data_IF_092463181583
#
_entry.id   IF_092463181583
#
_cell.length_a   1.000
_cell.length_b   1.000
_cell.length_c   1.000
_cell.angle_alpha   90.00
_cell.angle_beta   90.00
_cell.angle_gamma   90.00
#
_symmetry.space_group_name_H-M   'P 1'
#
loop_
_entity.id
_entity.type
_entity.pdbx_description
1 polymer ?
#
# COMPACT_ATOMS: atom_id res chain seq x y z
N UNK A 1 -14.49 9.00 -15.70
CA UNK A 1 -12.98 7.72 -16.75
C UNK A 1 -13.71 6.44 -16.97
N UNK A 2 -13.91 5.83 -18.19
CA UNK A 2 -14.55 4.99 -18.70
C UNK A 2 -13.07 3.93 -17.93
N UNK A 3 -14.16 2.88 -17.04
CA UNK A 3 -12.64 2.14 -16.98
C UNK A 3 -12.32 1.11 -18.03
N UNK A 4 -11.16 1.26 -18.61
CA UNK A 4 -10.29 1.03 -19.82
C UNK A 4 -10.80 -1.08 -20.09
N UNK A 5 -11.05 -2.07 -20.91
CA UNK A 5 -10.90 -2.95 -21.49
C UNK A 5 -9.70 -3.53 -20.48
N UNK A 6 -9.16 -4.59 -20.55
CA UNK A 6 -7.87 -5.85 -20.47
C UNK A 6 -6.92 -4.91 -21.62
N UNK A 7 -6.29 -5.00 -20.82
CA UNK A 7 -4.28 -4.67 -21.56
C UNK A 7 -3.70 -5.49 -21.40
N UNK A 8 -3.00 -5.89 -22.17
CA UNK A 8 -1.81 -6.35 -22.25
C UNK A 8 -0.68 -6.04 -21.66
N UNK A 9 0.11 -6.70 -20.77
CA UNK A 9 1.26 -5.88 -19.60
C UNK A 9 2.28 -7.23 -19.26
N UNK A 10 3.12 -6.17 -19.57
CA UNK A 10 4.76 -7.45 -20.29
C UNK A 10 5.53 -7.08 -18.64
N UNK A 11 6.08 -8.45 -17.87
CA UNK A 11 6.69 -7.82 -17.03
C UNK A 11 8.03 -7.64 -17.21
N UNK A 12 8.81 -6.62 -16.72
CA UNK A 12 9.76 -5.79 -17.27
C UNK A 12 10.86 -5.85 -16.12
N UNK A 13 10.63 -6.14 -14.85
CA UNK A 13 11.39 -6.18 -13.65
C UNK A 13 10.92 -7.04 -12.70
N UNK A 14 11.61 -7.56 -11.60
CA UNK A 14 10.94 -8.23 -10.84
C UNK A 14 11.91 -7.81 -9.24
N UNK A 15 11.69 -7.46 -8.11
CA UNK A 15 12.43 -7.78 -6.89
C UNK A 15 11.82 -8.20 -6.07
N UNK A 16 12.96 -9.28 -4.99
CA UNK A 16 12.61 -9.87 -4.13
C UNK A 16 12.27 -8.73 -3.31
N UNK A 17 11.31 -8.28 -2.10
CA UNK A 17 10.98 -7.63 -1.56
C UNK A 17 11.22 -8.15 0.17
N UNK A 18 10.31 -9.12 0.67
CA UNK A 18 10.44 -9.64 1.50
C UNK A 18 10.41 -11.57 1.02
N UNK A 19 10.69 -12.39 2.22
CA UNK A 19 10.93 -13.84 1.86
C UNK A 19 9.23 -14.51 1.17
N UNK A 20 8.01 -13.48 1.29
CA UNK A 20 6.78 -13.84 0.85
C UNK A 20 6.57 -12.63 -0.21
N UNK A 21 7.28 -11.93 -0.48
CA UNK A 21 6.71 -10.87 -1.41
C UNK A 21 7.43 -10.54 -2.06
N UNK A 22 7.54 -10.04 -3.32
CA UNK A 22 7.85 -9.66 -4.76
C UNK A 22 7.01 -8.14 -5.39
N UNK A 23 8.12 -7.26 -5.78
CA UNK A 23 7.74 -6.12 -6.23
C UNK A 23 7.84 -6.79 -8.20
N UNK A 24 6.86 -6.20 -8.91
CA UNK A 24 6.54 -6.37 -10.11
C UNK A 24 6.43 -5.05 -10.57
N UNK A 25 7.55 -4.75 -11.92
CA UNK A 25 7.18 -3.89 -12.64
C UNK A 25 6.74 -4.41 -13.65
N UNK A 26 5.32 -3.84 -14.31
CA UNK A 26 5.01 -4.04 -15.65
C UNK A 26 4.94 -3.01 -16.87
N UNK A 27 5.33 -3.10 -18.05
CA UNK A 27 5.21 -2.09 -19.37
C UNK A 27 3.69 -2.42 -19.84
N UNK A 28 2.72 -1.34 -19.61
CA UNK A 28 1.59 -1.95 -20.08
C UNK A 28 0.92 -0.30 -20.71
N UNK A 29 1.21 -0.80 -22.46
CA UNK A 29 1.07 -0.13 -23.25
C UNK A 29 -0.26 0.72 -23.01
N UNK A 30 -0.40 2.36 -23.61
CA UNK A 30 -1.19 3.24 -23.26
C UNK A 30 -1.81 3.24 -21.68
N UNK A 31 -0.71 2.92 -20.86
CA UNK A 31 -1.22 3.30 -19.58
C UNK A 31 -0.76 4.64 -19.66
N UNK A 32 -1.33 5.86 -19.06
CA UNK A 32 -1.42 7.22 -19.22
C UNK A 32 -1.45 7.85 -17.65
N UNK A 33 -1.87 7.08 -16.44
CA UNK A 33 -1.86 7.95 -15.01
C UNK A 33 -2.39 6.97 -14.50
N UNK A 34 -2.10 7.26 -12.74
CA UNK A 34 -2.72 6.33 -11.83
C UNK A 34 -2.25 7.55 -10.72
N UNK A 35 -2.98 7.31 -9.76
CA UNK A 35 -3.12 7.94 -8.56
C UNK A 35 -2.78 7.30 -7.53
N UNK A 36 -2.09 8.35 -6.42
CA UNK A 36 -1.28 7.11 -5.04
C UNK A 36 -2.79 6.24 -4.47
N UNK A 37 -2.49 5.30 -4.24
CA UNK A 37 -3.77 4.42 -3.50
C UNK A 37 -4.89 3.92 -4.42
N UNK A 38 -4.57 3.99 -5.94
CA UNK A 38 -5.35 3.34 -6.38
C UNK A 38 -4.48 2.05 -6.80
N UNK A 39 -4.95 1.23 -7.37
CA UNK A 39 -5.37 -0.50 -7.58
C UNK A 39 -5.14 -0.98 -9.42
N UNK A 40 -5.40 -1.80 -9.47
CA UNK A 40 -5.70 -2.69 -10.56
C UNK A 40 -6.24 -3.72 -10.22
N UNK A 41 -7.24 -4.63 -11.25
CA UNK A 41 -6.88 -5.83 -11.53
C UNK A 41 -6.21 -6.40 -12.31
N UNK A 42 -5.07 -7.71 -11.79
CA UNK A 42 -4.70 -8.67 -12.62
C UNK A 42 -5.26 -9.85 -13.17
N UNK A 43 -5.45 -9.78 -14.59
CA UNK A 43 -5.81 -11.25 -14.87
C UNK A 43 -4.31 -12.50 -15.16
N UNK A 44 -5.05 -13.84 -15.04
CA UNK A 44 -3.66 -15.05 -15.46
C UNK A 44 -5.05 -15.51 -16.25
N UNK A 45 -4.33 -15.81 -17.29
CA UNK A 45 -5.31 -16.97 -18.39
C UNK A 45 -4.24 -18.47 -18.57
N UNK A 46 -4.57 -19.65 -18.09
CA UNK A 46 -4.26 -20.68 -17.98
C UNK A 46 -3.97 -21.42 -19.88
N UNK A 47 -3.47 -22.44 -19.66
CA UNK A 47 -3.28 -22.75 -21.07
C UNK A 47 -4.59 -23.67 -21.82
N UNK A 48 -5.43 -23.98 -20.82
CA UNK A 48 -6.62 -24.45 -20.98
C UNK A 48 -7.41 -23.18 -20.67
N UNK A 49 -7.34 -22.28 -20.66
CA UNK A 49 -7.96 -20.83 -20.81
C UNK A 49 -8.85 -20.40 -19.70
N UNK A 50 -8.55 -21.10 -18.24
CA UNK A 50 -8.96 -20.71 -17.24
C UNK A 50 -8.72 -19.38 -16.89
N UNK A 51 -9.43 -18.64 -16.13
CA UNK A 51 -9.00 -16.70 -15.88
C UNK A 51 -9.33 -16.92 -14.35
N UNK A 52 -7.47 -16.67 -13.59
CA UNK A 52 -7.89 -15.97 -12.40
C UNK A 52 -7.68 -14.58 -12.35
N UNK A 53 -8.86 -13.97 -11.95
CA UNK A 53 -8.24 -12.32 -11.91
C UNK A 53 -8.15 -11.77 -9.87
N UNK A 54 -7.33 -11.09 -9.58
CA UNK A 54 -7.23 -10.31 -8.11
C UNK A 54 -6.74 -8.81 -8.49
N UNK A 55 -7.22 -8.32 -7.76
CA UNK A 55 -6.82 -6.83 -7.57
C UNK A 55 -5.41 -6.63 -6.85
N UNK A 56 -4.93 -5.68 -6.87
CA UNK A 56 -3.20 -5.48 -6.10
C UNK A 56 -3.12 -3.84 -6.47
N UNK A 57 -2.93 -3.35 -5.27
CA UNK A 57 -2.63 -1.80 -5.03
C UNK A 57 -1.69 -1.69 -6.12
N UNK A 58 -1.35 -0.32 -6.83
CA UNK A 58 -0.27 0.54 -7.21
C UNK A 58 0.69 0.72 -6.05
N UNK A 59 1.80 0.10 -6.65
CA UNK A 59 3.06 0.59 -5.64
C UNK A 59 3.35 2.48 -6.30
N UNK A 60 3.21 2.91 -8.24
CA UNK A 60 3.14 3.62 -8.44
C UNK A 60 2.55 4.58 -8.39
N UNK A 61 2.66 5.59 -8.75
CA UNK A 61 1.43 6.85 -8.81
C UNK A 61 2.56 8.17 -9.97
N UNK A 62 1.19 9.02 -10.95
CA UNK A 62 1.74 10.05 -11.39
C UNK A 62 1.32 9.66 -13.16
N UNK A 63 2.08 10.47 -13.84
CA UNK A 63 1.94 9.79 -15.18
C UNK A 63 2.88 9.15 -15.39
N UNK A 64 2.73 7.96 -15.85
CA UNK A 64 3.47 7.07 -16.17
C UNK A 64 4.52 6.96 -17.60
N UNK A 65 5.30 6.76 -17.71
CA UNK A 65 6.00 6.44 -19.02
C UNK A 65 5.86 4.60 -19.85
N UNK A 66 4.49 4.41 -19.12
CA UNK A 66 3.75 3.11 -19.69
C UNK A 66 4.28 2.39 -18.32
N UNK A 67 4.66 2.40 -17.32
CA UNK A 67 4.94 1.24 -16.49
C UNK A 67 4.56 1.52 -14.92
N UNK A 68 3.92 0.46 -14.74
CA UNK A 68 3.44 0.12 -13.22
C UNK A 68 4.08 -0.37 -12.45
N UNK A 69 3.85 -0.03 -11.19
CA UNK A 69 4.91 -1.05 -9.88
C UNK A 69 3.57 -1.96 -9.17
N UNK A 70 3.28 -2.95 -9.59
CA UNK A 70 2.75 -3.58 -7.74
C UNK A 70 3.59 -4.38 -7.39
N UNK A 71 3.64 -4.51 -5.90
CA UNK A 71 4.15 -5.49 -4.95
C UNK A 71 2.88 -6.44 -4.52
N UNK A 72 3.39 -7.46 -4.19
CA UNK A 72 2.36 -9.11 -4.39
C UNK A 72 3.25 -9.46 -2.91
N UNK A 73 1.98 -9.69 -1.97
CA UNK A 73 2.45 -10.90 -0.65
C UNK A 73 1.63 -11.96 -1.22
N UNK A 74 2.31 -12.96 -1.27
CA UNK A 74 1.84 -14.46 -1.02
C UNK A 74 0.71 -14.35 -0.18
N UNK A 75 -0.29 -15.35 -0.73
CA UNK A 75 -1.29 -16.23 0.13
C UNK A 75 -0.75 -17.43 -0.58
N UNK A 76 -0.56 -18.41 0.33
CA UNK A 76 -0.02 -19.64 -0.20
C UNK A 76 -0.97 -20.20 -1.07
N UNK A 77 -2.33 -20.13 -0.67
CA UNK A 77 -3.75 -21.26 -0.74
C UNK A 77 -3.98 -20.38 -1.81
N UNK A 78 -3.75 -19.16 -2.34
CA UNK A 78 -4.44 -18.36 -3.76
C UNK A 78 -3.59 -19.05 -5.00
N UNK A 79 -4.85 -18.33 -5.85
CA UNK A 79 -4.70 -18.90 -7.47
C UNK A 79 -3.36 -18.20 -7.86
N UNK A 80 -3.43 -16.85 -7.72
CA UNK A 80 -3.06 -15.82 -8.47
C UNK A 80 -1.33 -15.29 -7.75
N UNK A 81 -1.27 -14.95 -6.21
CA UNK A 81 -0.09 -14.56 -5.76
C UNK A 81 0.86 -15.38 -5.74
N UNK A 82 0.92 -16.76 -5.75
CA UNK A 82 2.16 -17.66 -5.86
C UNK A 82 2.78 -17.73 -7.04
N UNK A 83 2.06 -17.63 -7.97
CA UNK A 83 2.29 -17.15 -9.47
C UNK A 83 3.34 -16.03 -9.15
N UNK A 84 2.87 -14.95 -9.06
CA UNK A 84 3.24 -13.94 -9.22
C UNK A 84 4.43 -13.94 -8.22
N UNK A 85 4.64 -14.15 -7.15
CA UNK A 85 5.87 -14.61 -6.54
C UNK A 85 6.64 -15.12 -6.52
N UNK A 86 6.58 -16.60 -7.17
CA UNK A 86 7.53 -17.72 -7.19
C UNK A 86 7.84 -17.44 -8.51
N UNK A 87 6.57 -17.69 -9.50
CA UNK A 87 7.31 -18.41 -10.98
C UNK A 87 7.46 -17.18 -11.89
N UNK A 88 6.48 -16.20 -11.96
CA UNK A 88 6.59 -15.34 -12.62
C UNK A 88 8.06 -14.52 -12.91
N UNK A 89 8.20 -14.02 -14.41
CA UNK A 89 9.66 -13.67 -14.92
C UNK A 89 9.82 -12.73 -15.75
N UNK A 90 10.61 -12.23 -15.92
CA UNK A 90 10.82 -11.23 -17.23
C UNK A 90 10.48 -11.64 -18.63
N UNK A 91 9.72 -10.57 -19.10
CA UNK A 91 9.22 -11.07 -21.02
C UNK A 91 7.23 -11.72 -20.70
N UNK A 92 7.42 -12.51 -19.27
CA UNK A 92 5.56 -12.83 -19.11
C UNK A 92 4.89 -11.71 -19.63
N UNK A 93 3.99 -11.85 -20.11
CA UNK A 93 2.86 -11.73 -20.79
C UNK A 93 1.43 -11.71 -19.55
N UNK A 94 0.86 -10.64 -18.84
CA UNK A 94 -0.24 -10.52 -18.11
C UNK A 94 -1.26 -9.86 -18.47
N UNK A 95 -2.62 -9.93 -17.83
CA UNK A 95 -3.45 -8.92 -18.30
C UNK A 95 -3.71 -7.97 -16.96
N UNK A 96 -4.09 -6.95 -17.04
CA UNK A 96 -4.20 -5.81 -16.27
C UNK A 96 -5.61 -4.72 -16.16
N UNK A 97 -6.30 -4.28 -15.95
CA UNK A 97 -7.52 -3.38 -15.46
C UNK A 97 -7.57 -2.07 -15.24
N UNK A 98 -7.31 -1.18 -15.23
CA UNK A 98 -7.38 -0.14 -14.57
C UNK A 98 -6.84 1.15 -15.18
N UNK A 99 -6.15 2.50 -14.27
CA UNK A 99 -6.73 2.27 -12.67
C UNK A 99 -7.76 2.35 -12.36
N UNK A 100 -8.18 1.84 -11.10
CA UNK A 100 -9.55 1.42 -10.38
C UNK A 100 -9.07 1.58 -9.24
N UNK A 101 -10.67 2.60 -8.05
CA UNK A 101 -10.27 3.56 -6.99
C UNK A 101 -10.52 4.68 -6.93
N UNK A 102 -10.83 5.46 -6.44
CA UNK A 102 -11.20 6.94 -6.02
C UNK A 102 -11.35 7.21 -4.63
N UNK A 103 -11.71 6.55 -3.53
CA UNK A 103 -12.22 7.09 -2.76
C UNK A 103 -10.65 6.83 -1.41
N UNK A 104 -9.82 5.69 -1.89
CA UNK A 104 -8.85 5.85 -0.90
C UNK A 104 -7.40 6.23 -2.10
N UNK A 105 -7.58 7.70 -2.57
CA UNK A 105 -6.64 8.26 -3.36
C UNK A 105 -6.11 9.44 -2.46
N UNK A 106 -4.74 9.80 -2.38
CA UNK A 106 -4.14 11.22 -1.98
C UNK A 106 -3.72 11.95 -3.17
N UNK A 107 -4.38 13.03 -3.30
CA UNK A 107 -3.46 14.42 -4.61
C UNK A 107 -2.33 15.68 -3.70
N UNK A 108 -1.55 14.95 -3.11
CA UNK A 108 -0.68 16.03 -2.37
C UNK A 108 -0.73 17.01 -3.49
N UNK A 109 -0.96 17.61 -4.39
CA UNK A 109 -0.99 18.79 -5.23
C UNK A 109 -1.95 19.47 -5.52
N UNK A 110 -2.96 18.29 -5.19
CA UNK A 110 -4.55 19.36 -4.97
C UNK A 110 -5.40 19.65 -3.63
N UNK A 111 -5.40 20.95 -3.86
CA UNK A 111 -6.12 21.88 -2.41
C UNK A 111 -7.88 20.91 -2.51
N UNK A 112 -7.54 19.41 -1.81
CA UNK A 112 -9.18 19.20 -1.48
C UNK A 112 -9.30 19.89 -0.50
N UNK A 113 -11.26 20.28 -0.77
CA UNK A 113 -11.92 21.09 0.22
C UNK A 113 -11.65 20.20 2.01
N UNK A 114 -11.40 19.34 1.98
CA UNK A 114 -11.33 18.01 2.94
C UNK A 114 -9.75 17.83 3.80
N UNK A 115 -8.63 18.85 3.02
CA UNK A 115 -7.28 18.87 3.36
C UNK A 115 -7.28 19.85 4.15
N UNK A 116 -7.10 19.91 5.74
CA UNK A 116 -7.21 20.54 6.42
C UNK A 116 -5.73 20.50 7.76
N UNK A 117 -5.21 19.44 7.49
CA UNK A 117 -4.18 18.94 8.37
C UNK A 117 -3.21 17.71 7.96
N UNK A 118 -2.58 17.53 8.07
CA UNK A 118 -1.64 16.52 7.74
C UNK A 118 -2.30 14.91 7.41
N UNK A 119 -1.22 14.41 6.96
CA UNK A 119 -1.42 12.91 6.22
C UNK A 119 -1.25 11.68 7.75
N UNK A 120 -1.95 10.50 7.73
CA UNK A 120 -1.61 9.99 8.64
C UNK A 120 -2.19 8.48 7.90
N UNK A 121 -0.98 7.74 7.43
CA UNK A 121 -0.73 6.22 6.82
C UNK A 121 -0.47 5.30 7.82
N UNK A 122 -1.42 4.30 7.67
CA UNK A 122 -1.17 2.94 8.89
C UNK A 122 -1.44 1.86 7.79
N UNK A 123 -0.42 0.89 7.64
CA UNK A 123 -0.27 -0.38 6.85
C UNK A 123 -0.34 -1.17 8.07
N UNK A 124 -0.71 -2.19 7.35
CA UNK A 124 -0.38 -3.96 7.95
C UNK A 124 -0.36 -4.60 6.83
N UNK A 125 1.49 -5.37 6.98
CA UNK A 125 1.38 -5.89 6.01
C UNK A 125 1.81 -5.39 4.72
N UNK A 126 0.81 -5.77 4.20
CA UNK A 126 0.98 -5.52 2.41
C UNK A 126 0.20 -4.32 2.09
N UNK A 127 -0.61 -3.96 3.17
CA UNK A 127 -1.21 -2.56 3.02
C UNK A 127 -0.39 -1.45 3.06
N UNK A 128 1.14 -1.64 2.77
CA UNK A 128 2.04 -0.57 2.55
C UNK A 128 2.30 -0.22 1.63
N UNK A 129 1.56 -1.13 0.34
CA UNK A 129 1.77 -0.59 -1.37
C UNK A 129 1.06 0.40 -1.48
N UNK A 130 -0.13 0.88 -1.42
CA UNK A 130 -0.88 1.93 -2.11
C UNK A 130 0.16 3.14 -1.16
N UNK A 131 0.25 2.91 0.04
CA UNK A 131 0.55 3.36 1.33
C UNK A 131 2.31 4.53 0.99
N UNK A 132 2.62 3.77 0.73
CA UNK A 132 4.03 3.90 -0.65
C UNK A 132 4.00 4.77 -1.78
N UNK A 133 3.26 4.23 -2.67
CA UNK A 133 3.07 5.66 -3.43
C UNK A 133 2.14 6.98 -2.81
N UNK A 134 1.40 6.73 -1.82
CA UNK A 134 1.44 8.06 -1.36
C UNK A 134 2.42 8.83 -0.56
N UNK A 135 3.63 7.78 -0.19
CA UNK A 135 4.98 8.69 0.36
C UNK A 135 5.84 9.22 -0.62
N UNK A 136 5.79 8.41 -1.69
CA UNK A 136 5.98 9.12 -2.66
C UNK A 136 5.68 10.32 -3.28
N UNK A 137 4.42 9.95 -3.44
CA UNK A 137 3.85 11.39 -4.05
C UNK A 137 3.77 12.87 -3.23
N UNK A 138 4.56 12.39 -1.61
CA UNK A 138 4.45 13.34 -0.50
C UNK A 138 6.34 13.91 -0.59
N UNK A 139 6.89 12.99 -1.07
CA UNK A 139 7.78 13.49 -1.54
C UNK A 139 8.58 14.47 -2.91
N UNK A 140 7.88 13.81 -3.70
CA UNK A 140 7.94 14.70 -4.90
C UNK A 140 7.43 15.64 -4.54
N UNK A 141 6.58 16.13 -4.16
CA UNK A 141 5.54 17.58 -3.84
C UNK A 141 6.37 17.75 -2.76
N UNK A 142 7.30 17.82 -2.09
CA UNK A 142 8.07 18.31 -0.71
C UNK A 142 7.45 17.86 0.11
N UNK A 143 6.51 17.66 0.40
CA UNK A 143 5.46 17.61 1.57
C UNK A 143 5.61 16.31 2.81
N UNK A 144 6.35 16.01 2.84
CA UNK A 144 7.09 14.43 3.67
C UNK A 144 6.95 15.21 5.49
N UNK A 145 6.81 16.16 5.50
CA UNK A 145 6.84 16.27 7.32
C UNK A 145 5.43 16.52 7.80
N UNK A 146 4.57 16.39 6.79
CA UNK A 146 3.31 16.59 6.72
C UNK A 146 2.56 14.92 7.13
N UNK A 147 3.99 13.88 6.28
CA UNK A 147 3.53 12.52 6.36
C UNK A 147 3.79 11.67 7.70
N UNK A 148 2.75 10.87 8.57
CA UNK A 148 3.43 10.18 9.42
C UNK A 148 2.74 8.77 8.30
N UNK A 149 3.47 7.56 9.21
CA UNK A 149 3.31 6.35 8.58
C UNK A 149 3.46 5.41 10.09
N UNK A 150 2.49 4.62 10.35
CA UNK A 150 2.36 3.63 11.13
C UNK A 150 2.50 2.59 10.43
N UNK A 151 3.62 1.65 10.64
CA UNK A 151 3.93 0.28 9.93
C UNK A 151 4.27 -0.86 10.66
N UNK A 152 2.82 -2.12 10.46
CA UNK A 152 2.95 -2.99 11.68
C UNK A 152 3.28 -3.97 10.83
N UNK A 153 4.63 -4.82 11.16
CA UNK A 153 4.52 -6.03 10.71
C UNK A 153 5.01 -7.15 11.42
N UNK A 154 5.23 -8.40 11.01
CA UNK A 154 5.21 -9.83 11.81
C UNK A 154 6.55 -9.12 12.26
N UNK A 155 7.69 -9.10 11.44
CA UNK A 155 9.15 -9.15 11.95
C UNK A 155 10.12 -8.24 10.95
N UNK A 156 11.09 -8.09 10.90
CA UNK A 156 12.08 -7.00 10.43
C UNK A 156 12.11 -7.34 8.71
N UNK A 157 12.25 -8.53 8.24
CA UNK A 157 12.32 -9.25 7.50
C UNK A 157 10.53 -9.47 6.51
N UNK A 158 9.90 -9.08 7.02
CA UNK A 158 8.37 -9.03 6.72
C UNK A 158 7.73 -7.67 6.05
N UNK A 159 8.77 -6.79 5.84
CA UNK A 159 8.92 -5.53 5.68
C UNK A 159 8.93 -5.15 4.03
N UNK A 160 7.67 -5.15 3.43
CA UNK A 160 7.61 -4.78 1.77
C UNK A 160 8.15 -3.09 1.92
N UNK A 161 9.16 -3.22 1.27
CA UNK A 161 9.91 -1.14 0.65
C UNK A 161 10.43 -1.39 1.81
N UNK A 162 11.36 -1.86 2.87
CA UNK A 162 11.76 -1.72 4.30
C UNK A 162 13.03 0.01 3.69
N UNK A 163 13.65 -0.80 3.03
CA UNK A 163 15.11 0.32 2.82
C UNK A 163 14.45 1.71 2.06
N UNK A 164 13.25 1.43 1.60
CA UNK A 164 12.62 3.14 1.36
C UNK A 164 12.29 3.47 2.36
N UNK A 165 11.54 2.74 2.93
CA UNK A 165 10.68 3.37 4.01
C UNK A 165 11.80 3.75 5.09
N UNK A 166 12.89 3.41 5.31
CA UNK A 166 13.74 3.80 6.15
C UNK A 166 14.42 5.48 5.74
N UNK A 167 14.83 4.99 4.46
CA UNK A 167 15.12 6.16 3.48
C UNK A 167 14.20 7.40 3.92
N UNK A 168 12.92 7.07 3.57
CA UNK A 168 11.99 8.48 3.81
C UNK A 168 11.94 8.55 4.98
N UNK A 169 11.97 8.05 6.05
CA UNK A 169 12.28 8.82 7.76
C UNK A 169 13.75 9.71 7.39
N UNK A 170 14.31 9.39 6.96
CA UNK A 170 15.98 9.72 7.06
C UNK A 170 15.87 11.38 6.18
N UNK A 171 14.56 11.29 5.54
CA UNK A 171 14.02 12.68 4.90
C UNK A 171 13.03 12.99 5.45
N UNK A 172 12.46 12.85 6.37
CA UNK A 172 11.68 13.83 7.56
C UNK A 172 10.25 13.25 7.26
N UNK A 173 9.94 12.42 6.84
CA UNK A 173 8.51 11.35 6.99
C UNK A 173 8.29 10.87 8.66
N UNK A 174 7.53 11.10 9.40
CA UNK A 174 7.41 10.40 10.40
C UNK A 174 7.16 9.00 10.51
N UNK A 175 8.11 8.27 10.56
CA UNK A 175 8.23 6.61 10.61
C UNK A 175 7.61 5.94 12.04
N UNK A 176 6.59 4.88 12.68
CA UNK A 176 6.37 4.64 13.47
C UNK A 176 6.39 2.98 13.39
N UNK A 177 6.96 2.03 13.78
CA UNK A 177 7.02 0.96 13.33
C UNK A 177 6.27 -0.24 14.54
N UNK A 178 5.45 -1.17 13.99
CA UNK A 178 5.03 -1.81 15.12
C UNK A 178 5.74 -3.33 14.74
N UNK A 179 6.13 -4.33 15.55
CA UNK A 179 6.57 -5.75 15.11
C UNK A 179 5.47 -6.28 15.94
N UNK A 180 5.09 -7.26 15.63
CA UNK A 180 4.12 -8.22 16.18
C UNK A 180 4.42 -9.38 16.81
N UNK A 181 5.82 -10.10 16.11
CA UNK A 181 6.39 -11.31 16.18
C UNK A 181 7.65 -11.34 17.07
N UNK A 182 8.41 -10.65 16.06
CA UNK A 182 10.30 -10.46 16.44
C UNK A 182 10.14 -9.11 16.22
N UNK A 183 11.26 -8.04 16.87
CA UNK A 183 11.68 -7.24 16.70
C UNK A 183 13.51 -7.08 16.34
N UNK A 184 13.82 -5.97 15.47
CA UNK A 184 15.12 -5.69 15.80
C UNK A 184 15.82 -5.80 17.24
N UNK A 185 17.51 -6.67 17.43
CA UNK A 185 17.85 -6.20 18.74
C UNK A 185 17.69 -5.02 19.44
N UNK A 186 17.83 -3.79 18.53
CA UNK A 186 18.01 -2.52 19.28
C UNK A 186 16.60 -1.84 19.87
N UNK A 187 15.06 -2.99 19.47
CA UNK A 187 14.32 -2.37 19.37
C UNK A 187 13.53 -2.15 20.88
N UNK A 188 13.42 -0.49 21.17
CA UNK A 188 12.91 -0.17 22.45
C UNK A 188 11.54 -0.72 22.50
N UNK A 189 10.70 -0.55 21.59
CA UNK A 189 8.93 -0.69 21.47
C UNK A 189 8.49 -2.30 21.97
N UNK A 190 7.40 -2.07 22.48
CA UNK A 190 6.73 -3.44 22.60
C UNK A 190 6.50 -4.38 21.63
N UNK A 191 6.90 -5.18 21.70
CA UNK A 191 6.28 -6.76 20.81
C UNK A 191 5.35 -6.97 20.89
N UNK A 192 3.94 -6.78 19.95
CA UNK A 192 2.43 -7.18 20.05
C UNK A 192 1.96 -6.74 19.31
N UNK A 193 0.79 -6.82 18.61
CA UNK A 193 -0.22 -6.15 17.42
C UNK A 193 -0.61 -4.45 18.32
N UNK A 194 -0.92 -3.87 17.22
CA UNK A 194 -1.35 -2.78 17.40
C UNK A 194 -2.47 -2.61 18.36
N UNK A 195 -2.26 -1.94 19.30
CA UNK A 195 -3.49 -1.47 20.27
C UNK A 195 -4.10 -0.42 20.68
N UNK A 196 -4.84 0.30 21.27
CA UNK A 196 -5.35 1.57 21.75
C UNK A 196 -3.99 2.04 21.54
N UNK A 197 -3.65 2.10 22.54
CA UNK A 197 -2.68 2.60 23.34
C UNK A 197 -1.70 2.66 22.25
N UNK A 198 -1.11 2.17 21.77
CA UNK A 198 0.05 2.03 20.53
C UNK A 198 -0.46 3.10 19.31
N UNK A 199 -1.68 2.69 18.95
CA UNK A 199 -2.22 3.77 17.88
C UNK A 199 -2.62 5.11 18.12
N UNK A 200 -2.89 5.50 19.94
CA UNK A 200 -2.91 6.47 20.23
C UNK A 200 -1.63 7.33 20.03
N UNK A 201 -0.39 6.36 20.61
CA UNK A 201 1.03 7.17 20.39
C UNK A 201 1.38 7.80 19.08
N UNK A 202 1.11 6.84 18.31
CA UNK A 202 1.41 6.83 16.85
C UNK A 202 0.78 7.41 15.51
N UNK A 203 -0.31 8.13 16.02
CA UNK A 203 -0.89 8.58 15.24
C UNK A 203 -1.02 10.50 15.23
N UNK A 204 -1.53 11.15 14.24
CA UNK A 204 -1.43 12.43 14.83
C UNK A 204 -2.58 12.67 15.52
N UNK A 205 -2.47 13.81 16.61
CA UNK A 205 -3.84 14.21 17.69
C UNK A 205 -4.97 14.96 16.52
N UNK A 206 -6.19 14.20 17.03
CA UNK A 206 -7.32 15.10 16.50
C UNK A 206 -7.53 16.50 16.00
N UNK A 207 -6.88 17.19 16.81
CA UNK A 207 -6.77 18.70 16.65
C UNK A 207 -6.40 18.86 15.72
N UNK A 208 -5.21 18.40 15.14
CA UNK A 208 -4.63 18.71 14.01
C UNK A 208 -5.63 18.31 12.58
N UNK A 209 -6.29 17.78 12.47
CA UNK A 209 -7.56 17.00 11.66
C UNK A 209 -6.86 16.56 10.92
N UNK A 210 -6.28 15.32 10.95
CA UNK A 210 -5.12 14.59 9.91
C UNK A 210 -6.04 13.99 8.49
N UNK A 211 -6.12 13.86 7.01
CA UNK A 211 -6.48 12.82 6.89
C UNK A 211 -5.82 11.40 7.09
N UNK A 212 -6.74 10.47 6.82
CA UNK A 212 -6.04 9.09 7.57
C UNK A 212 -6.41 7.91 6.61
N UNK A 213 -5.19 7.64 6.27
CA UNK A 213 -5.19 6.04 5.14
C UNK A 213 -4.90 5.00 6.06
N UNK A 214 -5.76 3.54 6.02
CA UNK A 214 -5.50 2.72 6.88
C UNK A 214 -5.42 1.26 5.81
N UNK A 215 -4.79 0.72 5.57
CA UNK A 215 -4.47 -0.22 4.53
C UNK A 215 -3.59 -1.54 5.44
N UNK A 216 -4.83 -2.60 5.21
CA UNK A 216 -3.67 -4.23 5.90
C UNK A 216 -4.93 -5.03 5.06
N UNK A 217 -4.51 -6.13 6.48
CA UNK A 217 -5.82 -7.13 6.09
C UNK A 217 -7.30 -6.71 7.01
N UNK A 218 -8.15 -7.10 6.48
CA UNK A 218 -9.27 -6.94 7.21
C UNK A 218 -9.47 -6.65 8.94
N UNK A 219 -9.18 -8.05 9.73
CA UNK A 219 -9.40 -7.29 11.38
C UNK A 219 -8.43 -6.24 11.35
N UNK A 220 -7.09 -6.10 10.90
CA UNK A 220 -6.54 -5.12 11.37
C UNK A 220 -7.27 -4.06 10.97
N UNK A 221 -7.53 -3.70 9.74
CA UNK A 221 -8.23 -2.52 9.29
C UNK A 221 -9.55 -2.05 10.21
N UNK A 222 -10.25 -3.11 10.36
CA UNK A 222 -11.25 -2.22 11.30
C UNK A 222 -10.78 -2.37 12.93
N UNK A 223 -10.12 -3.15 13.10
CA UNK A 223 -9.60 -2.65 14.71
C UNK A 223 -9.16 -1.29 14.69
N UNK A 224 -8.38 -0.97 13.46
CA UNK A 224 -7.83 0.52 13.70
C UNK A 224 -8.35 1.75 13.37
N UNK A 225 -9.79 1.44 12.58
CA UNK A 225 -10.40 2.12 11.98
C UNK A 225 -11.23 2.43 13.22
N UNK A 226 -11.97 1.65 14.10
CA UNK A 226 -12.54 1.52 14.78
C UNK A 226 -11.99 2.03 16.53
N UNK A 227 -10.70 2.42 16.51
CA UNK A 227 -10.40 2.70 17.40
C UNK A 227 -10.01 4.27 16.86
N UNK A 228 -9.81 4.46 16.08
CA UNK A 228 -9.67 5.86 15.22
C UNK A 228 -10.71 6.52 15.98
N UNK A 229 -12.32 6.30 15.77
CA UNK A 229 -13.31 6.85 16.22
C UNK A 229 -13.48 6.52 17.47
N UNK A 230 -13.09 6.04 18.16
CA UNK A 230 -13.18 6.13 19.81
C UNK A 230 -12.06 7.19 20.54
N UNK A 231 -11.03 7.01 19.46
CA UNK A 231 -9.96 8.62 19.64
C UNK A 231 -10.30 9.64 19.21
N UNK A 232 -11.79 9.89 18.81
CA UNK A 232 -12.45 11.08 18.40
C UNK A 232 -11.72 11.69 17.00
N UNK A 233 -11.30 10.94 16.29
CA UNK A 233 -10.99 11.30 14.67
C UNK A 233 -12.34 11.10 14.25
N UNK A 234 -12.58 12.59 13.03
CA UNK A 234 -14.22 11.92 12.20
C UNK A 234 -14.04 10.92 11.30
N UNK A 235 -14.70 10.08 11.32
CA UNK A 235 -14.84 9.28 10.06
C UNK A 235 -14.64 9.35 9.08
N UNK A 236 -15.36 10.44 8.31
CA UNK A 236 -15.13 10.97 7.51
C UNK A 236 -13.96 10.87 6.69
N UNK A 237 -12.73 11.32 7.67
CA UNK A 237 -11.46 11.63 7.22
C UNK A 237 -10.49 10.18 7.78
N UNK A 238 -11.20 9.45 7.50
CA UNK A 238 -10.49 8.00 8.05
C UNK A 238 -10.96 6.58 6.75
N UNK A 239 -10.21 7.27 5.75
CA UNK A 239 -10.19 6.10 4.40
C UNK A 239 -9.57 4.82 4.67
N UNK A 240 -10.12 3.97 4.25
CA UNK A 240 -9.85 2.42 4.41
C UNK A 240 -10.27 1.74 3.13
N UNK A 241 -8.52 0.91 3.07
CA UNK A 241 -8.88 -0.44 1.83
C UNK A 241 -8.50 -1.70 2.52
N UNK A 242 -9.08 -2.77 2.15
CA UNK A 242 -8.78 -4.15 3.01
C UNK A 242 -8.64 -5.11 1.83
N UNK A 243 -7.77 -6.06 2.09
CA UNK A 243 -7.65 -7.57 1.53
C UNK A 243 -7.86 -9.08 2.50
N UNK A 244 -7.83 -9.46 2.29
CA UNK A 244 -7.81 -10.82 2.41
C UNK A 244 -9.32 -11.12 3.39
N UNK A 245 -10.49 -11.81 2.42
CA UNK A 245 -11.31 -12.06 3.13
C UNK A 245 -11.34 -13.67 3.63
N UNK A 246 -11.20 -13.73 4.97
CA UNK A 246 -12.47 -14.86 5.60
C UNK A 246 -13.21 -14.33 6.43
#
# INVERSE_FOLDING_TARGET
MIVGGWRPARVIETRTQTPSARSIRLEVPGWTRSDAGQHVDVRLTAEDGYQAVRSYSLGSYGSSTEVIELAVDEVPDGEVSPYLVRDVRIGDELEVKGPLGQFFVWRPDQELPERRGPVQLIAGGSGVVPLVAMMRAAQDAGAVESVRMLYSVRSPEDAIYRDEVVSAAAAGVDVRWVYTRSAPPDWEGTVGRVDADTLRDAVWPVEREPLVFVCGPTGFVEHAADTLVRLGHDPVRVRTERFGGR
#
